data_IF_317331220111
#
_entry.id   IF_317331220111
#
_cell.length_a   1.000
_cell.length_b   1.000
_cell.length_c   1.000
_cell.angle_alpha   90.00
_cell.angle_beta   90.00
_cell.angle_gamma   90.00
#
_symmetry.space_group_name_H-M   'P 1'
#
loop_
_entity.id
_entity.type
_entity.pdbx_description
1 polymer ?
#
# COMPACT_ATOMS: atom_id res chain seq x y z
N UNK A 1 -16.91 15.53 9.83
CA UNK A 1 -17.83 14.29 9.27
C UNK A 1 -16.74 13.68 8.39
N UNK A 2 -16.65 12.63 8.32
CA UNK A 2 -15.50 11.37 7.22
C UNK A 2 -15.88 11.40 5.95
N UNK A 3 -15.22 12.14 5.02
CA UNK A 3 -15.49 12.05 3.35
C UNK A 3 -14.82 11.23 3.30
N UNK A 4 -15.05 10.58 1.21
CA UNK A 4 -14.50 10.01 0.45
C UNK A 4 -13.05 10.28 0.41
N UNK A 5 -13.02 11.58 0.34
CA UNK A 5 -11.10 12.49 0.20
C UNK A 5 -10.96 11.93 1.70
N UNK A 6 -11.19 12.07 2.72
CA UNK A 6 -10.09 11.59 3.61
C UNK A 6 -10.31 10.30 4.01
N UNK A 7 -10.99 9.21 3.68
CA UNK A 7 -10.66 7.56 3.31
C UNK A 7 -9.34 7.54 2.61
N UNK A 8 -9.43 7.95 1.48
CA UNK A 8 -8.35 8.31 0.40
C UNK A 8 -6.75 8.87 0.93
N UNK A 9 -7.24 9.79 1.44
CA UNK A 9 -5.72 10.32 2.13
C UNK A 9 -5.41 9.20 3.60
N UNK A 10 -6.25 8.91 4.32
CA UNK A 10 -6.24 7.60 5.31
C UNK A 10 -5.07 6.79 4.45
N UNK A 11 -5.74 6.07 3.30
CA UNK A 11 -4.98 4.61 2.87
C UNK A 11 -3.96 5.21 1.95
N UNK A 12 -3.63 6.16 1.61
CA UNK A 12 -2.61 6.87 1.14
C UNK A 12 -1.57 7.17 1.69
N UNK A 13 -1.87 7.46 3.21
CA UNK A 13 -0.94 8.03 4.43
C UNK A 13 -0.46 6.11 4.71
N UNK A 14 -1.26 5.39 4.68
CA UNK A 14 -1.00 4.06 5.42
C UNK A 14 0.31 3.30 3.95
N UNK A 15 -0.21 3.37 2.84
CA UNK A 15 0.32 2.96 1.93
C UNK A 15 1.79 3.20 1.93
N UNK A 16 2.14 4.70 2.08
CA UNK A 16 3.02 5.42 2.13
C UNK A 16 4.05 5.22 3.56
N UNK A 17 3.60 4.53 4.22
CA UNK A 17 4.61 3.85 5.55
C UNK A 17 4.37 2.08 5.45
N UNK A 18 5.75 1.74 5.14
CA UNK A 18 6.28 0.56 5.35
C UNK A 18 5.68 0.05 6.76
N UNK A 19 5.79 -1.19 6.77
CA UNK A 19 5.65 -2.06 8.33
C UNK A 19 6.63 -1.84 9.22
N UNK A 20 6.63 -1.81 10.26
CA UNK A 20 7.90 -0.99 11.35
C UNK A 20 8.69 -0.61 10.89
N UNK A 21 7.98 0.86 10.44
CA UNK A 21 8.60 2.23 9.92
C UNK A 21 8.51 3.50 11.21
N UNK A 22 7.81 2.12 12.35
CA UNK A 22 7.85 3.12 13.39
C UNK A 22 8.02 2.11 14.59
N UNK A 23 9.01 2.38 15.29
CA UNK A 23 9.46 1.96 16.58
C UNK A 23 8.34 1.39 17.32
N UNK A 24 8.33 -0.04 17.77
CA UNK A 24 7.11 -0.46 18.81
C UNK A 24 5.61 -0.65 17.79
N UNK A 25 5.56 -0.49 16.87
CA UNK A 25 4.16 -0.40 16.41
C UNK A 25 4.00 -1.47 15.05
N UNK A 26 3.88 -2.10 14.43
CA UNK A 26 3.21 -3.11 13.63
C UNK A 26 2.49 -2.73 12.24
N UNK A 27 2.04 -0.44 12.26
CA UNK A 27 1.16 -0.36 11.53
C UNK A 27 2.20 -0.11 10.11
N UNK A 28 1.33 -0.08 9.16
CA UNK A 28 1.76 0.21 7.59
C UNK A 28 1.93 -0.67 7.04
N UNK A 29 1.93 -1.03 5.96
CA UNK A 29 1.53 -1.44 4.31
C UNK A 29 2.84 -2.51 4.41
N UNK A 30 2.45 -3.54 3.69
CA UNK A 30 3.57 -4.52 3.51
C UNK A 30 3.43 -4.65 1.95
N UNK A 31 3.89 -3.64 0.55
CA UNK A 31 3.84 -3.92 -0.02
C UNK A 31 4.87 -4.81 -0.93
N UNK A 32 6.42 -4.66 -0.41
CA UNK A 32 6.93 -5.88 -0.82
C UNK A 32 6.82 -7.12 -0.33
N UNK A 33 5.85 -7.70 0.30
CA UNK A 33 5.80 -8.78 0.72
C UNK A 33 5.12 -9.36 -0.77
N UNK A 34 3.92 -8.31 -0.79
CA UNK A 34 2.52 -7.74 -1.70
C UNK A 34 3.48 -8.37 -3.50
N UNK A 35 4.07 -7.60 -3.32
CA UNK A 35 4.48 -7.36 -4.59
C UNK A 35 5.24 -8.75 -5.00
N UNK A 36 6.40 -8.94 -4.28
CA UNK A 36 7.95 -10.45 -4.48
C UNK A 36 6.78 -11.44 -4.48
N UNK A 37 5.47 -11.47 -4.05
CA UNK A 37 4.92 -12.96 -4.39
C UNK A 37 3.92 -12.90 -5.52
N UNK A 38 3.42 -13.85 -5.77
CA UNK A 38 2.44 -14.01 -7.31
C UNK A 38 1.04 -13.83 -6.17
N UNK A 39 0.06 -13.05 -6.98
CA UNK A 39 -1.02 -12.58 -6.24
C UNK A 39 -1.89 -13.54 -6.54
N UNK A 40 -2.44 -14.37 -4.97
CA UNK A 40 -3.28 -15.28 -5.01
C UNK A 40 -4.30 -15.10 -4.05
N UNK A 41 -5.33 -15.57 -3.50
CA UNK A 41 -6.20 -15.22 -2.35
C UNK A 41 -5.94 -14.91 -1.25
N UNK A 42 -4.92 -16.01 -0.84
CA UNK A 42 -4.04 -15.91 0.59
C UNK A 42 -3.15 -14.82 0.86
N UNK A 43 -2.75 -13.94 -0.23
CA UNK A 43 -1.49 -13.28 -0.20
C UNK A 43 -2.40 -11.98 -0.41
N UNK A 44 -3.54 -12.02 -1.14
CA UNK A 44 -4.32 -10.90 -0.93
C UNK A 44 -5.37 -10.45 0.31
N UNK A 45 -5.83 -11.76 0.85
CA UNK A 45 -6.49 -11.59 1.93
C UNK A 45 -5.72 -10.89 2.92
N UNK A 46 -4.87 -11.74 3.32
CA UNK A 46 -3.58 -11.25 4.34
C UNK A 46 -3.00 -9.57 4.27
N UNK A 47 -3.27 -8.77 2.99
CA UNK A 47 -3.15 -7.40 2.80
C UNK A 47 -3.99 -6.84 3.00
N UNK A 48 -5.31 -7.22 2.51
CA UNK A 48 -6.53 -6.93 3.16
C UNK A 48 -7.60 -6.63 4.41
N UNK A 49 -6.62 -7.80 5.33
CA UNK A 49 -7.15 -8.01 6.86
C UNK A 49 -5.88 -6.89 7.34
N UNK A 50 -4.55 -6.68 6.79
CA UNK A 50 -3.62 -6.08 7.52
C UNK A 50 -4.24 -4.47 7.19
N UNK A 51 -4.84 -4.15 6.35
CA UNK A 51 -5.27 -2.85 5.64
C UNK A 51 -6.56 -2.57 6.82
N UNK A 52 -7.30 -3.54 7.20
CA UNK A 52 -8.82 -3.12 7.55
C UNK A 52 -7.90 -2.92 8.89
N UNK A 53 -7.20 -3.78 9.92
CA UNK A 53 -7.04 -3.77 11.30
C UNK A 53 -6.33 -2.42 11.46
N UNK A 54 -5.43 -1.66 10.45
CA UNK A 54 -4.80 -0.65 10.33
C UNK A 54 -5.59 0.42 10.62
N UNK A 55 -6.63 0.58 9.49
CA UNK A 55 -7.63 1.96 9.40
C UNK A 55 -8.78 0.49 9.10
N UNK A 56 -9.22 1.08 10.74
CA UNK A 56 -10.54 0.08 10.69
C UNK A 56 -11.85 0.70 10.33
N UNK A 57 -11.91 2.06 9.66
CA UNK A 57 -12.77 2.24 8.61
C UNK A 57 -13.59 1.79 7.87
N UNK A 58 -12.51 1.20 6.97
CA UNK A 58 -12.43 0.51 5.73
C UNK A 58 -13.15 -1.17 5.99
N UNK A 59 -13.51 -1.28 7.64
CA UNK A 59 -14.22 -2.93 7.82
C UNK A 59 -15.56 -2.92 7.21
N UNK A 60 -16.47 -1.98 6.89
CA UNK A 60 -17.67 -1.64 6.22
C UNK A 60 -17.47 -1.61 5.05
N UNK A 61 -16.65 -1.65 4.22
CA UNK A 61 -16.21 -2.16 2.81
C UNK A 61 -16.46 -3.54 2.45
N UNK A 62 -16.86 -3.72 1.38
CA UNK A 62 -17.40 -4.92 1.11
C UNK A 62 -16.56 -4.99 -0.24
N UNK A 63 -16.93 -6.50 -0.92
CA UNK A 63 -15.90 -6.81 -2.18
C UNK A 63 -15.97 -5.39 -3.65
N UNK A 64 -16.88 -5.10 -3.35
CA UNK A 64 -17.09 -4.46 -4.77
C UNK A 64 -16.72 -3.38 -4.50
N UNK A 65 -16.03 -2.89 -3.15
CA UNK A 65 -15.91 -1.26 -2.60
C UNK A 65 -14.23 -1.62 -2.33
N UNK A 66 -14.03 -2.36 -1.88
CA UNK A 66 -12.09 -2.76 -1.77
C UNK A 66 -11.82 -4.08 -1.90
N UNK A 67 -11.10 -4.27 -2.66
CA UNK A 67 -10.72 -5.84 -3.52
C UNK A 67 -9.11 -4.91 -3.91
N UNK A 68 -8.36 -6.19 -3.96
CA UNK A 68 -6.91 -6.36 -4.79
C UNK A 68 -7.46 -7.46 -6.16
N UNK A 69 -6.64 -6.70 -7.23
CA UNK A 69 -6.36 -7.35 -8.69
C UNK A 69 -5.09 -7.15 -9.13
N UNK A 70 -5.10 -8.20 -10.19
CA UNK A 70 -3.67 -7.87 -10.92
C UNK A 70 -4.40 -7.64 -12.51
N UNK A 71 -3.47 -7.00 -12.90
CA UNK A 71 -3.55 -6.61 -14.63
C UNK A 71 -2.03 -6.81 -14.71
N UNK A 72 -1.96 -7.78 -16.14
CA UNK A 72 -0.93 -8.09 -17.05
C UNK A 72 -1.06 -7.10 -17.85
N UNK A 73 0.49 -6.02 -17.61
CA UNK A 73 0.85 -5.06 -19.06
C UNK A 73 1.80 -5.63 -19.92
N UNK A 74 1.41 -5.54 -21.26
CA UNK A 74 2.15 -5.94 -22.37
C UNK A 74 2.97 -7.57 -21.92
N UNK A 75 3.89 -7.92 -21.93
CA UNK A 75 4.19 -9.40 -22.11
C UNK A 75 4.49 -9.93 -20.91
N UNK A 76 5.25 -9.07 -20.19
CA UNK A 76 6.15 -9.46 -19.06
C UNK A 76 5.95 -8.91 -17.67
N UNK A 77 5.01 -7.73 -17.55
CA UNK A 77 4.56 -7.05 -16.40
C UNK A 77 3.35 -7.50 -15.59
N UNK A 78 2.78 -7.74 -14.35
CA UNK A 78 1.93 -7.56 -13.93
C UNK A 78 2.06 -6.67 -12.57
N UNK A 79 0.67 -5.45 -12.86
CA UNK A 79 0.69 -4.57 -11.54
C UNK A 79 -0.36 -5.36 -10.93
N UNK A 80 -0.27 -4.94 -10.16
CA UNK A 80 -1.50 -5.01 -8.61
C UNK A 80 -2.13 -3.88 -7.97
N UNK A 81 -2.83 -3.83 -8.18
CA UNK A 81 -3.75 -3.08 -8.27
C UNK A 81 -5.15 -3.06 -7.05
N UNK A 82 -5.24 -1.95 -6.02
CA UNK A 82 -5.71 -1.65 -5.09
C UNK A 82 -7.49 -1.20 -5.73
N UNK A 83 -8.42 -1.38 -6.04
CA UNK A 83 -9.62 -1.28 -6.08
C UNK A 83 -10.06 -0.24 -4.54
N UNK A 84 -10.31 0.63 -4.44
CA UNK A 84 -11.15 1.46 -3.52
C UNK A 84 -12.50 2.34 -3.72
N UNK A 85 -13.44 2.08 -3.64
CA UNK A 85 -15.08 2.90 -3.87
C UNK A 85 -14.80 2.87 -5.33
N UNK A 86 -14.37 4.04 -6.02
CA UNK A 86 -14.51 4.81 -7.12
C UNK A 86 -12.96 4.85 -7.99
N UNK A 87 -12.12 4.76 -7.06
CA UNK A 87 -10.68 4.79 -7.14
C UNK A 87 -9.59 3.19 -7.65
N UNK A 88 -9.03 3.59 -8.13
CA UNK A 88 -8.04 2.13 -8.57
C UNK A 88 -6.71 3.24 -8.49
N UNK A 89 -5.52 2.29 -7.33
CA UNK A 89 -4.36 2.90 -7.04
C UNK A 89 -3.22 1.53 -7.58
N UNK A 90 -2.31 2.26 -8.38
CA UNK A 90 -1.61 0.79 -8.98
C UNK A 90 -0.35 1.14 -7.91
N UNK A 91 -0.47 -0.23 -7.36
CA UNK A 91 0.35 -0.49 -5.89
C UNK A 91 2.11 -0.45 -6.70
N UNK A 92 2.10 -0.91 -7.79
CA UNK A 92 4.12 -0.83 -8.23
C UNK A 92 4.53 0.29 -8.56
N UNK A 93 3.38 1.28 -8.80
CA UNK A 93 3.82 2.81 -9.27
C UNK A 93 3.86 3.46 -7.64
N UNK A 94 3.33 3.19 -6.42
CA UNK A 94 3.57 3.42 -5.23
C UNK A 94 4.89 2.62 -4.84
N UNK A 95 5.29 1.73 -4.85
CA UNK A 95 6.34 0.77 -4.41
C UNK A 95 7.69 1.72 -5.04
N UNK A 96 7.02 2.04 -6.35
CA UNK A 96 8.63 2.57 -7.07
C UNK A 96 8.55 4.21 -6.68
N UNK A 97 7.76 5.00 -6.02
CA UNK A 97 8.27 5.95 -5.79
C UNK A 97 8.33 6.05 -4.17
N UNK A 98 8.04 5.03 -3.60
CA UNK A 98 9.07 4.90 -1.87
C UNK A 98 10.48 4.33 -2.07
N UNK A 99 10.62 3.34 -3.09
CA UNK A 99 12.32 3.26 -3.52
C UNK A 99 13.11 4.31 -4.01
N UNK A 100 12.74 5.09 -4.58
CA UNK A 100 13.06 6.42 -5.24
C UNK A 100 13.11 7.63 -4.13
N UNK A 101 12.57 7.54 -2.78
CA UNK A 101 12.90 8.83 -1.95
C UNK A 101 14.20 8.47 -0.71
N UNK A 102 14.82 6.95 -0.97
CA UNK A 102 15.62 6.48 -0.23
C UNK A 102 16.84 6.65 -0.84
N UNK A 103 17.57 6.94 -2.14
CA UNK A 103 18.21 7.88 -2.33
C UNK A 103 18.65 8.79 -2.21
N UNK A 104 18.33 9.56 -1.61
CA UNK A 104 18.82 11.33 -0.77
C UNK A 104 19.77 10.99 -0.05
N UNK A 105 20.95 11.08 -0.61
CA UNK A 105 22.03 11.52 -0.03
C UNK A 105 21.77 11.50 1.78
N UNK A 106 22.84 10.90 2.21
CA UNK A 106 22.66 10.82 4.36
C UNK A 106 23.82 12.12 4.36
N UNK A 107 23.35 13.05 4.34
CA UNK A 107 24.25 14.07 4.51
C UNK A 107 24.79 13.92 5.60
N UNK A 108 26.01 13.68 5.98
CA UNK A 108 27.41 13.37 7.05
C UNK A 108 27.11 14.91 7.69
N UNK A 109 26.69 15.30 8.74
CA UNK A 109 26.59 16.29 9.32
C UNK A 109 27.87 16.85 10.42
N UNK A 110 28.81 15.82 10.13
CA UNK A 110 29.95 16.10 11.23
C UNK A 110 31.25 16.17 9.85
N UNK A 111 31.03 16.54 8.69
CA UNK A 111 32.48 16.94 7.74
C UNK A 111 32.78 18.35 8.28
N UNK A 112 33.70 18.70 9.76
CA UNK A 112 34.17 19.68 10.32
C UNK A 112 35.54 19.41 10.91
#
# INVERSE_FOLDING_TARGET
MITSKTILDMVEYWLNHPVNGKYGSDFGAPLYDLLMAPLDSRVADSFLIKMKKDLPILSELNSDQLALYSQTEGFETVHIHLSIMNVNIDLNQVADRLGKSVTGETYDINAS
#
